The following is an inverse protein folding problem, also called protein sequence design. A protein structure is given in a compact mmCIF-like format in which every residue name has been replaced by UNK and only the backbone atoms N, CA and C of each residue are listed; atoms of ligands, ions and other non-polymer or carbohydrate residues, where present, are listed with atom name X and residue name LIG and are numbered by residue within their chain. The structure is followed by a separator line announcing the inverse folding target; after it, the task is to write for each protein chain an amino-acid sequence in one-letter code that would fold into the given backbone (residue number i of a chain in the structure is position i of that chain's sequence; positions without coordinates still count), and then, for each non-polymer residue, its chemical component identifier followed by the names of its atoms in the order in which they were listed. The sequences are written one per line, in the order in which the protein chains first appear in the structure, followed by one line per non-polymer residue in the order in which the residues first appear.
data_IF_889994228186
#
_entry.id   IF_889994228186
#
_cell.length_a   1.000
_cell.length_b   1.000
_cell.length_c   1.000
_cell.angle_alpha   90.00
_cell.angle_beta   90.00
_cell.angle_gamma   90.00
#
_symmetry.space_group_name_H-M   'P 1'
#
loop_
_entity.id
_entity.type
_entity.pdbx_description
1 polymer ?
#
# COMPACT_ATOMS: atom_id res chain seq x y z
N UNK A 1 13.10 -13.76 11.90
CA UNK A 1 12.74 -13.37 10.68
C UNK A 1 13.21 -11.77 11.19
N UNK A 2 14.21 -11.47 10.58
CA UNK A 2 14.06 -9.46 10.56
C UNK A 2 12.58 -9.07 10.16
N UNK A 3 12.35 -7.86 11.08
CA UNK A 3 11.36 -6.77 10.71
C UNK A 3 11.65 -6.21 8.89
N UNK A 4 12.69 -6.35 8.70
CA UNK A 4 12.55 -5.78 7.36
C UNK A 4 12.37 -6.78 6.21
N UNK A 5 12.49 -8.05 6.32
CA UNK A 5 12.36 -9.32 5.69
C UNK A 5 10.53 -9.61 5.89
N UNK A 6 10.62 -9.52 7.09
CA UNK A 6 8.67 -9.39 7.65
C UNK A 6 8.35 -8.64 6.46
N UNK A 7 8.81 -7.22 6.30
CA UNK A 7 7.59 -6.26 6.00
C UNK A 7 7.87 -6.24 3.85
N UNK A 8 9.15 -6.70 3.84
CA UNK A 8 9.35 -7.14 2.59
C UNK A 8 8.36 -8.18 1.57
N UNK A 9 8.34 -9.52 2.77
CA UNK A 9 7.38 -10.14 2.61
C UNK A 9 5.56 -10.26 2.31
N UNK A 10 5.28 -9.35 3.02
CA UNK A 10 4.18 -9.21 3.32
C UNK A 10 3.46 -7.86 2.25
N UNK A 11 4.83 -6.51 1.38
CA UNK A 11 4.44 -6.10 0.83
C UNK A 11 5.13 -6.59 -0.69
N UNK A 12 5.30 -7.53 -0.32
CA UNK A 12 5.61 -8.45 -2.18
C UNK A 12 4.81 -7.71 -3.86
N UNK A 13 5.44 -8.34 -4.55
CA UNK A 13 5.01 -7.48 -5.79
C UNK A 13 6.19 -7.88 -6.66
N UNK A 14 6.02 -6.83 -8.22
CA UNK A 14 6.95 -6.27 -8.84
C UNK A 14 8.11 -6.57 -8.59
N UNK A 15 9.37 -7.23 -8.79
CA UNK A 15 10.80 -7.64 -8.72
C UNK A 15 11.09 -6.28 -9.37
N UNK A 16 11.02 -6.51 -10.55
CA UNK A 16 12.03 -5.65 -11.75
C UNK A 16 11.89 -3.75 -11.70
N UNK A 17 11.04 -3.64 -10.99
CA UNK A 17 11.08 -2.22 -10.64
C UNK A 17 10.28 -1.43 -9.64
N UNK A 18 9.95 -1.02 -8.58
CA UNK A 18 9.57 0.32 -7.83
C UNK A 18 9.46 1.19 -8.22
N UNK A 19 8.50 2.41 -7.43
CA UNK A 19 8.12 3.29 -7.12
C UNK A 19 9.14 4.53 -6.05
N UNK A 20 9.47 5.29 -6.34
CA UNK A 20 9.89 6.49 -5.36
C UNK A 20 9.34 7.92 -5.39
N UNK A 21 9.49 8.60 -4.39
CA UNK A 21 8.90 9.56 -4.27
C UNK A 21 10.37 10.70 -3.41
N UNK A 22 11.24 11.58 -4.19
CA UNK A 22 11.90 12.11 -4.00
C UNK A 22 11.60 13.22 -3.46
N UNK A 23 11.59 13.77 -2.30
CA UNK A 23 11.93 15.27 -1.46
C UNK A 23 12.54 16.29 -2.35
N UNK A 24 11.76 17.08 -2.99
CA UNK A 24 12.90 18.48 -3.45
C UNK A 24 12.70 19.62 -2.58
N UNK A 25 11.95 19.77 -1.63
CA UNK A 25 11.90 20.93 -1.01
C UNK A 25 9.99 20.68 0.14
N UNK A 26 10.40 21.67 1.13
CA UNK A 26 9.24 21.87 1.57
C UNK A 26 8.46 23.35 1.46
N UNK A 27 7.27 23.20 1.14
CA UNK A 27 6.26 24.82 1.22
C UNK A 27 6.20 25.34 2.69
N UNK A 28 5.81 26.24 2.73
CA UNK A 28 5.69 27.37 3.93
C UNK A 28 4.74 26.67 4.81
N UNK A 29 3.94 25.75 4.55
CA UNK A 29 2.63 25.33 5.26
C UNK A 29 3.67 23.88 5.95
N UNK A 30 4.45 23.45 5.67
CA UNK A 30 4.91 22.07 6.43
C UNK A 30 5.09 20.99 5.39
N UNK A 31 4.26 21.52 4.27
CA UNK A 31 4.01 19.93 3.18
C UNK A 31 5.59 19.63 2.33
N UNK A 32 6.34 18.30 2.75
CA UNK A 32 7.29 18.34 1.32
C UNK A 32 6.50 18.54 0.46
N UNK A 33 7.55 18.79 -0.82
CA UNK A 33 7.38 18.52 -2.15
C UNK A 33 8.16 17.76 -2.87
N UNK A 34 7.97 16.88 -4.01
CA UNK A 34 8.66 16.17 -4.64
C UNK A 34 8.34 15.51 -5.36
N UNK A 35 9.11 14.66 -5.90
CA UNK A 35 8.86 14.11 -7.37
C UNK A 35 8.81 12.40 -7.55
N UNK A 36 7.63 12.28 -7.88
CA UNK A 36 6.80 10.96 -7.92
C UNK A 36 7.83 9.96 -8.60
N UNK A 37 8.12 8.81 -8.94
CA UNK A 37 8.87 8.45 -9.93
C UNK A 37 9.03 7.14 -9.92
N UNK A 38 9.00 6.53 -11.25
CA UNK A 38 9.12 4.67 -11.05
C UNK A 38 10.87 4.52 -11.43
N UNK A 39 11.36 3.22 -10.41
CA UNK A 39 12.86 3.04 -10.91
C UNK A 39 12.31 1.55 -11.80
N UNK A 40 13.46 1.62 -12.95
CA UNK A 40 13.16 0.07 -13.65
C UNK A 40 14.36 -0.95 -13.00
N UNK A 41 14.53 -1.35 -11.96
CA UNK A 41 15.46 -1.91 -11.28
C UNK A 41 15.24 -3.13 -10.14
N UNK A 42 15.81 -3.77 -10.19
CA UNK A 42 15.27 -4.99 -9.51
C UNK A 42 15.47 -4.49 -7.79
N UNK A 43 14.49 -4.84 -7.13
CA UNK A 43 14.34 -4.38 -5.32
C UNK A 43 15.42 -5.28 -4.73
N UNK A 44 15.71 -4.83 -3.81
CA UNK A 44 16.96 -5.40 -3.08
C UNK A 44 16.92 -4.91 -1.75
N UNK A 45 17.75 -6.09 -0.83
CA UNK A 45 17.26 -6.14 0.57
C UNK A 45 17.40 -4.58 1.16
N UNK A 46 18.61 -4.30 0.63
CA UNK A 46 19.65 -2.59 0.99
C UNK A 46 18.35 -2.14 1.26
N UNK A 47 17.49 -1.65 -0.45
CA UNK A 47 16.73 -0.44 -0.56
C UNK A 47 15.29 -1.07 0.71
N UNK A 48 15.53 -1.82 1.11
CA UNK A 48 14.01 -2.18 2.01
C UNK A 48 14.49 -1.89 3.81
N UNK A 49 15.60 -2.07 3.81
CA UNK A 49 16.37 -1.70 5.20
C UNK A 49 16.65 -0.03 5.58
N UNK A 50 17.27 -0.13 4.28
CA UNK A 50 16.82 2.18 4.05
C UNK A 50 16.00 2.51 4.31
N UNK A 51 14.90 2.13 3.67
CA UNK A 51 13.43 2.34 3.63
C UNK A 51 13.02 2.45 5.40
N UNK A 52 13.00 1.52 5.50
CA UNK A 52 12.51 1.14 7.45
C UNK A 52 13.30 2.22 8.13
N UNK A 53 14.37 2.04 7.78
CA UNK A 53 15.64 3.19 8.41
C UNK A 53 15.50 4.36 8.64
N UNK A 54 14.86 5.06 7.65
CA UNK A 54 14.40 6.33 7.08
C UNK A 54 15.28 7.22 6.56
N UNK A 55 16.48 6.19 6.51
CA UNK A 55 18.10 7.10 5.39
C UNK A 55 17.71 7.01 4.21
N UNK A 56 17.46 5.66 4.17
CA UNK A 56 17.28 6.11 2.21
C UNK A 56 15.73 6.31 1.36
N UNK A 57 15.62 6.68 0.11
CA UNK A 57 14.53 6.80 -0.51
C UNK A 57 13.73 6.21 -0.07
N UNK A 58 12.12 7.07 0.03
CA UNK A 58 11.24 6.19 -0.12
C UNK A 58 10.98 5.02 -1.22
N UNK A 59 10.26 4.01 -0.72
CA UNK A 59 10.20 3.35 -1.88
C UNK A 59 9.08 2.64 -2.24
N UNK A 60 7.49 2.62 -3.12
CA UNK A 60 6.25 2.14 -3.15
C UNK A 60 6.80 0.73 -3.87
N UNK A 61 5.99 -0.14 -3.47
CA UNK A 61 5.00 -1.48 -4.51
C UNK A 61 4.62 -1.54 -4.82
N UNK A 62 4.99 -1.85 -6.33
CA UNK A 62 3.78 -2.47 -7.69
C UNK A 62 3.12 -3.87 -7.33
N UNK A 63 2.53 -4.20 -7.17
CA UNK A 63 1.17 -5.45 -6.31
C UNK A 63 1.39 -6.05 -7.19
N UNK A 64 1.23 -5.77 -8.47
CA UNK A 64 1.40 -6.59 -9.44
C UNK A 64 2.57 -7.27 -10.31
N UNK A 65 3.05 -8.86 -10.58
CA UNK A 65 4.23 -9.13 -10.14
C UNK A 65 4.36 -9.95 -11.93
N UNK A 66 5.68 -10.18 -12.25
CA UNK A 66 6.05 -10.56 -13.59
C UNK A 66 4.82 -11.76 -13.91
N UNK A 67 4.34 -12.47 -13.25
CA UNK A 67 3.16 -13.51 -13.74
C UNK A 67 1.62 -13.11 -13.35
N UNK A 68 1.22 -11.59 -13.58
CA UNK A 68 0.35 -11.13 -13.19
C UNK A 68 -0.42 -11.38 -12.08
N UNK A 69 0.01 -11.83 -10.97
CA UNK A 69 -0.75 -12.27 -9.42
C UNK A 69 -0.31 -11.55 -8.71
N UNK A 70 -0.48 -11.45 -7.71
CA UNK A 70 -0.71 -10.33 -6.69
C UNK A 70 -0.83 -10.99 -4.74
N UNK A 71 -0.06 -10.16 -3.84
CA UNK A 71 -0.32 -10.86 -2.59
C UNK A 71 -1.28 -10.13 -1.60
N UNK A 72 -1.39 -8.77 -2.21
CA UNK A 72 -2.10 -7.82 -1.69
C UNK A 72 -2.65 -6.90 -2.40
N UNK A 73 -3.82 -5.82 -1.98
CA UNK A 73 -4.32 -4.71 -2.79
C UNK A 73 -4.69 -3.63 -1.89
N UNK A 74 -5.53 -3.11 -1.87
CA UNK A 74 -5.87 -1.82 -1.28
C UNK A 74 -7.23 -1.10 -1.82
N UNK A 75 -8.04 -0.30 -1.41
CA UNK A 75 -9.02 0.06 -1.27
C UNK A 75 -8.60 1.40 -1.14
N UNK A 76 -8.82 2.65 -1.90
CA UNK A 76 -8.65 4.19 -1.38
C UNK A 76 -9.62 4.44 -1.20
N UNK A 77 -10.51 5.34 0.13
CA UNK A 77 -11.27 6.04 0.32
C UNK A 77 -10.55 7.33 0.39
N UNK A 78 -11.16 8.38 -0.62
CA UNK A 78 -10.86 9.33 -0.62
C UNK A 78 -12.04 10.47 -0.85
N UNK A 79 -12.85 10.16 0.71
CA UNK A 79 -14.11 11.12 1.33
C UNK A 79 -13.23 12.02 2.12
N UNK A 80 -14.03 13.01 2.30
CA UNK A 80 -13.30 14.12 3.61
C UNK A 80 -14.70 15.01 3.72
N UNK A 81 -14.88 15.14 4.98
CA UNK A 81 -14.28 14.16 6.09
C UNK A 81 -14.70 13.06 6.16
N UNK A 82 -13.86 12.05 6.19
CA UNK A 82 -14.18 10.68 6.75
C UNK A 82 -14.41 10.03 7.97
N UNK A 83 -15.43 9.43 8.56
CA UNK A 83 -15.51 8.77 10.33
C UNK A 83 -14.73 7.51 9.94
N UNK A 84 -13.56 7.52 10.35
CA UNK A 84 -13.00 6.08 10.18
C UNK A 84 -13.38 5.09 10.94
N UNK A 85 -14.17 5.50 12.34
CA UNK A 85 -14.53 4.57 13.45
C UNK A 85 -15.60 3.64 12.79
N UNK A 86 -16.50 4.41 12.22
CA UNK A 86 -17.91 3.97 11.08
C UNK A 86 -17.39 2.91 10.21
N UNK A 87 -16.08 3.08 9.88
CA UNK A 87 -15.44 2.23 8.55
C UNK A 87 -15.09 1.27 9.50
N UNK A 88 -14.17 0.82 10.18
CA UNK A 88 -14.13 0.29 11.27
C UNK A 88 -14.73 -0.59 11.91
N UNK A 89 -15.86 0.02 12.01
CA UNK A 89 -17.38 -0.98 12.54
C UNK A 89 -17.55 -1.73 11.95
N UNK A 90 -18.27 -0.64 10.27
CA UNK A 90 -18.84 -1.86 9.29
C UNK A 90 -17.87 -3.18 9.05
N UNK A 91 -16.34 -2.88 8.98
CA UNK A 91 -15.43 -3.81 8.47
C UNK A 91 -15.51 -5.26 9.14
N UNK A 92 -15.61 -4.65 10.91
CA UNK A 92 -15.69 -5.63 11.85
C UNK A 92 -17.05 -6.33 11.89
N UNK A 93 -18.13 -5.40 11.70
CA UNK A 93 -19.74 -6.17 11.41
C UNK A 93 -19.83 -7.31 10.63
N UNK A 94 -19.30 -6.96 9.47
CA UNK A 94 -19.10 -7.87 8.17
C UNK A 94 -18.08 -9.06 8.46
N UNK A 95 -17.13 -9.20 9.54
CA UNK A 95 -15.97 -10.21 9.42
C UNK A 95 -14.86 -10.01 8.46
N UNK A 96 -15.11 -9.04 7.64
CA UNK A 96 -14.26 -9.08 6.56
C UNK A 96 -12.43 -8.39 7.43
N UNK A 97 -11.62 -9.60 6.16
CA UNK A 97 -10.27 -9.50 6.36
C UNK A 97 -9.05 -8.11 6.18
N UNK A 98 -9.62 -6.99 6.32
CA UNK A 98 -8.94 -5.61 5.78
C UNK A 98 -8.17 -5.25 6.96
N UNK A 99 -7.13 -4.65 6.78
CA UNK A 99 -6.28 -3.49 7.79
C UNK A 99 -6.47 -2.43 7.28
N UNK A 100 -7.05 -1.41 7.98
CA UNK A 100 -7.14 0.12 8.23
C UNK A 100 -5.87 0.96 8.08
N UNK A 101 -5.56 1.80 7.50
CA UNK A 101 -4.50 2.58 7.33
C UNK A 101 -4.84 4.05 7.20
N UNK A 102 -5.06 5.29 7.94
CA UNK A 102 -5.45 6.45 7.79
C UNK A 102 -4.59 7.40 7.11
N UNK A 103 -4.78 8.01 5.77
CA UNK A 103 -4.31 8.03 4.64
C UNK A 103 -3.48 9.80 5.39
N UNK A 104 -2.53 9.96 4.83
CA UNK A 104 -2.12 11.84 4.77
C UNK A 104 -2.97 12.81 4.86
N UNK A 105 -3.87 12.66 3.65
CA UNK A 105 -4.96 13.56 3.25
C UNK A 105 -5.78 13.46 4.36
N UNK A 106 -6.48 12.26 4.95
CA UNK A 106 -7.76 12.49 5.71
C UNK A 106 -8.34 11.03 5.87
N UNK A 107 -8.57 11.05 4.47
CA UNK A 107 -9.06 9.53 3.81
C UNK A 107 -8.92 7.79 4.66
N UNK A 108 -8.76 6.97 4.01
CA UNK A 108 -8.45 5.85 4.62
C UNK A 108 -7.88 4.61 3.12
N UNK A 109 -7.01 3.96 3.60
CA UNK A 109 -6.52 3.09 2.95
C UNK A 109 -7.28 1.46 3.80
N UNK A 110 -7.55 0.44 2.78
CA UNK A 110 -8.25 -0.76 3.64
C UNK A 110 -7.48 -1.79 2.61
N UNK A 111 -6.49 -2.30 3.69
CA UNK A 111 -5.92 -3.43 2.35
C UNK A 111 -6.21 -4.74 3.32
N UNK A 112 -6.65 -5.69 1.94
CA UNK A 112 -6.55 -6.95 2.20
C UNK A 112 -5.16 -7.49 2.09
N UNK A 113 -5.36 -8.53 2.32
CA UNK A 113 -3.58 -9.65 1.80
C UNK A 113 -4.15 -10.74 1.92
N UNK A 114 -3.36 -12.21 0.76
CA UNK A 114 -3.32 -13.12 0.75
C UNK A 114 -2.74 -13.95 1.50
N UNK A 115 -2.45 -15.23 1.29
CA UNK A 115 -1.35 -16.16 2.08
C UNK A 115 -0.28 -16.25 0.77
N UNK A 116 -1.18 -16.59 -0.18
CA UNK A 116 -1.06 -16.97 -2.26
C UNK A 116 -0.87 -16.04 -2.61
N UNK A 117 -0.49 -16.27 -3.68
CA UNK A 117 -0.13 -15.64 -5.07
C UNK A 117 -1.97 -16.07 -5.65
N UNK A 118 -2.50 -14.87 -5.56
CA UNK A 118 -3.82 -15.25 -6.87
C UNK A 118 -3.18 -14.01 -8.26
N UNK A 119 -4.66 -13.73 -8.90
CA UNK A 119 -4.50 -13.27 -10.35
C UNK A 119 -5.20 -12.02 -9.78
N UNK A 120 -4.24 -11.11 -10.21
CA UNK A 120 -4.64 -9.57 -10.26
C UNK A 120 -5.82 -9.30 -10.15
N UNK A 121 -6.66 -10.06 -11.49
CA UNK A 121 -8.08 -9.82 -11.80
C UNK A 121 -8.96 -10.07 -10.73
N UNK A 122 -8.41 -11.48 -9.76
CA UNK A 122 -9.58 -11.94 -8.61
C UNK A 122 -9.81 -11.02 -7.70
N UNK A 123 -8.16 -10.65 -7.40
CA UNK A 123 -8.08 -9.40 -6.10
C UNK A 123 -8.66 -8.53 -6.51
N UNK A 124 -8.59 -7.42 -7.75
CA UNK A 124 -9.62 -6.38 -7.97
C UNK A 124 -11.17 -6.77 -7.91
N UNK A 125 -11.81 -8.25 -8.20
CA UNK A 125 -13.00 -8.40 -8.54
C UNK A 125 -13.49 -8.76 -6.52
N UNK A 126 -12.49 -9.13 -5.80
CA UNK A 126 -12.70 -9.27 -4.32
C UNK A 126 -12.90 -7.76 -3.89
N UNK A 127 -12.00 -7.11 -3.84
CA UNK A 127 -11.86 -5.74 -3.42
C UNK A 127 -13.24 -5.08 -4.10
N UNK A 128 -13.33 -4.91 -5.11
CA UNK A 128 -14.86 -4.00 -5.57
C UNK A 128 -16.00 -4.72 -4.99
N UNK A 129 -16.20 -6.02 -4.93
CA UNK A 129 -17.17 -6.24 -3.96
C UNK A 129 -17.38 -6.17 -2.56
N UNK A 130 -15.80 -6.04 -2.09
CA UNK A 130 -15.69 -5.61 -0.55
C UNK A 130 -16.25 -3.92 -0.38
N UNK A 131 -15.48 -3.47 -1.92
CA UNK A 131 -15.80 -1.62 -1.75
C UNK A 131 -17.25 -1.20 -1.75
N UNK A 132 -18.08 -2.07 -2.76
CA UNK A 132 -19.26 -2.14 -2.81
C UNK A 132 -20.40 -2.19 -1.70
N UNK A 133 -19.82 -3.11 -0.79
CA UNK A 133 -20.64 -3.48 0.56
C UNK A 133 -19.87 -2.77 1.59
N UNK A 134 -19.02 -2.03 1.75
CA UNK A 134 -18.57 -1.00 2.14
C UNK A 134 -19.58 0.31 2.42
N UNK A 135 -20.43 0.52 1.68
CA UNK A 135 -21.26 1.74 0.83
C UNK A 135 -20.01 2.63 0.74
#
# INVERSE_FOLDING_TARGET
MSKTKRFADIFDGLKAAYGTYKIEGSQSNGKNTGKASVVREPRTKALWDEHLSGKGAAIGIIPINEENKVKWGCIDIDEYPLDHKEVVAKIRRMKLPLVVCRSKSGGAHCYLFTTDWITAKEMQEVLNQIAAALG
#
